data_IF_925418221229
#
_entry.id   IF_925418221229
#
_cell.length_a   1.000
_cell.length_b   1.000
_cell.length_c   1.000
_cell.angle_alpha   90.00
_cell.angle_beta   90.00
_cell.angle_gamma   90.00
#
_symmetry.space_group_name_H-M   'P 1'
#
loop_
_entity.id
_entity.type
_entity.pdbx_description
1 polymer ?
#
# COMPACT_ATOMS: atom_id res chain seq x y z
N UNK A 1 16.76 21.48 5.00
CA UNK A 1 15.95 21.84 4.92
C UNK A 1 14.55 21.67 5.51
N UNK A 2 13.94 22.22 6.23
CA UNK A 2 12.78 21.92 6.94
C UNK A 2 11.39 21.40 6.29
N UNK A 3 10.89 20.37 6.01
CA UNK A 3 9.34 20.23 5.77
C UNK A 3 8.31 20.89 6.49
N UNK A 4 7.20 21.59 6.17
CA UNK A 4 6.10 21.82 6.59
C UNK A 4 4.75 20.66 6.94
N UNK A 5 4.88 21.60 8.14
CA UNK A 5 3.49 20.37 9.27
C UNK A 5 2.21 20.27 8.80
N UNK A 6 1.93 19.56 7.74
CA UNK A 6 0.78 20.26 7.22
C UNK A 6 -0.64 19.62 8.22
N UNK A 7 -1.39 20.55 9.23
CA UNK A 7 -2.53 19.66 9.42
C UNK A 7 -3.63 19.32 8.93
N UNK A 8 -4.38 17.94 8.81
CA UNK A 8 -5.37 17.45 8.13
C UNK A 8 -6.44 18.34 8.89
N UNK A 9 -7.42 19.01 8.26
CA UNK A 9 -8.44 19.43 9.33
C UNK A 9 -9.37 18.44 9.09
N UNK A 10 -10.40 18.32 10.15
CA UNK A 10 -10.81 17.19 10.70
C UNK A 10 -12.42 17.43 10.20
N UNK A 11 -13.14 17.31 9.33
CA UNK A 11 -14.27 17.60 8.10
C UNK A 11 -15.59 16.69 9.54
N UNK A 12 -16.44 17.68 9.67
CA UNK A 12 -17.46 17.68 10.16
C UNK A 12 -18.23 17.12 10.50
N UNK A 13 -19.01 15.94 11.16
CA UNK A 13 -19.67 15.12 10.75
C UNK A 13 -21.85 15.24 9.95
N UNK A 14 -21.14 13.99 8.73
CA UNK A 14 -22.47 14.46 8.19
C UNK A 14 -24.05 14.51 8.76
N UNK A 15 -24.55 15.00 7.84
CA UNK A 15 -26.15 15.41 8.60
C UNK A 15 -27.02 14.79 7.87
N UNK A 16 -27.37 13.59 8.88
CA UNK A 16 -28.65 12.64 8.70
C UNK A 16 -29.74 13.55 7.38
N UNK A 17 -30.00 12.85 6.30
CA UNK A 17 -31.18 13.25 5.43
C UNK A 17 -32.14 12.36 5.30
N UNK A 18 -33.19 12.41 5.75
CA UNK A 18 -34.67 11.91 5.32
C UNK A 18 -34.62 10.53 4.35
N UNK A 19 -34.89 9.19 4.44
CA UNK A 19 -35.61 8.63 3.88
C UNK A 19 -36.92 8.82 3.74
N UNK A 20 -37.31 9.03 2.21
CA UNK A 20 -38.69 9.13 1.97
C UNK A 20 -39.20 8.00 1.78
N UNK A 21 -40.41 7.28 2.47
CA UNK A 21 -41.42 6.15 2.25
C UNK A 21 -41.55 5.95 0.89
N UNK A 22 -41.76 4.51 0.30
CA UNK A 22 -42.61 4.10 -0.73
C UNK A 22 -43.07 3.19 0.22
N UNK A 23 -44.78 2.88 0.29
CA UNK A 23 -44.73 1.28 0.57
C UNK A 23 -45.48 0.76 -0.44
N UNK A 24 -44.97 -0.46 -0.29
CA UNK A 24 -46.11 -1.31 -0.93
C UNK A 24 -46.18 -2.36 -0.47
N UNK A 25 -47.70 -3.09 0.06
CA UNK A 25 -47.81 -4.12 0.75
C UNK A 25 -48.11 -5.41 -0.20
N UNK A 26 -47.38 -6.51 0.16
CA UNK A 26 -48.12 -7.98 -0.41
C UNK A 26 -47.88 -8.97 1.15
N UNK A 27 -49.15 -9.73 1.69
CA UNK A 27 -49.64 -10.28 2.74
C UNK A 27 -49.29 -12.07 1.94
N UNK A 28 -48.23 -12.35 2.78
CA UNK A 28 -48.23 -13.99 3.33
C UNK A 28 -47.35 -14.04 4.48
N UNK A 29 -47.20 -14.67 5.73
CA UNK A 29 -48.97 -15.33 5.76
C UNK A 29 -48.10 -16.85 7.07
N UNK A 30 -48.38 -16.92 8.60
CA UNK A 30 -48.64 -18.00 9.00
C UNK A 30 -47.18 -16.91 9.60
N UNK A 31 -46.59 -17.53 11.25
CA UNK A 31 -47.68 -18.45 12.15
C UNK A 31 -47.44 -18.83 13.33
N UNK A 32 -46.23 -18.47 14.44
CA UNK A 32 -45.62 -19.27 15.43
C UNK A 32 -46.04 -18.31 16.79
N UNK A 33 -46.26 -18.81 17.87
CA UNK A 33 -46.08 -18.39 18.65
C UNK A 33 -45.24 -19.22 19.96
N UNK A 34 -44.48 -18.69 21.03
CA UNK A 34 -43.98 -19.03 22.29
C UNK A 34 -43.60 -17.89 22.83
N UNK A 35 -44.01 -18.40 24.36
CA UNK A 35 -43.92 -17.83 25.47
C UNK A 35 -42.98 -16.53 26.05
N UNK A 36 -43.81 -15.62 26.71
CA UNK A 36 -42.90 -14.95 27.35
C UNK A 36 -41.97 -15.86 28.77
N UNK A 37 -41.13 -15.77 29.18
CA UNK A 37 -40.93 -15.73 30.78
C UNK A 37 -39.90 -14.99 31.46
N UNK A 38 -40.51 -13.83 32.16
CA UNK A 38 -39.40 -12.94 32.50
C UNK A 38 -38.98 -13.42 34.03
N UNK A 39 -37.75 -13.23 34.08
CA UNK A 39 -37.46 -12.84 35.75
C UNK A 39 -36.24 -11.94 36.18
N UNK A 40 -37.06 -11.12 37.05
CA UNK A 40 -35.91 -9.66 37.31
C UNK A 40 -34.60 -10.28 37.95
N UNK A 41 -33.26 -9.57 37.36
CA UNK A 41 -32.30 -9.37 38.27
C UNK A 41 -31.99 -8.13 38.33
N UNK A 42 -32.14 -7.58 39.79
CA UNK A 42 -32.17 -6.71 40.58
C UNK A 42 -30.03 -6.73 40.61
N UNK A 43 -29.51 -5.56 39.68
CA UNK A 43 -28.34 -5.73 39.73
C UNK A 43 -28.13 -3.71 39.92
N UNK A 44 -27.71 -3.54 41.42
CA UNK A 44 -27.15 -2.04 41.59
C UNK A 44 -25.83 -1.77 40.35
N UNK A 45 -26.07 -0.98 39.83
CA UNK A 45 -24.92 -0.13 39.03
C UNK A 45 -24.35 0.51 40.24
N UNK A 46 -23.33 0.41 40.82
CA UNK A 46 -21.92 1.25 41.03
C UNK A 46 -21.22 1.64 39.67
N UNK A 47 -20.97 2.79 40.16
CA UNK A 47 -20.57 3.94 38.66
C UNK A 47 -18.94 3.61 38.91
N UNK A 48 -18.21 2.31 38.55
CA UNK A 48 -16.76 2.20 38.04
C UNK A 48 -16.54 3.41 37.80
N UNK A 49 -15.17 4.11 38.16
CA UNK A 49 -14.74 5.42 37.56
C UNK A 49 -13.68 4.86 36.83
N UNK A 50 -13.97 4.79 35.52
CA UNK A 50 -12.91 4.65 34.33
C UNK A 50 -12.22 5.80 34.82
N UNK A 51 -10.66 5.23 35.25
CA UNK A 51 -9.43 5.95 35.30
C UNK A 51 -9.11 5.87 34.10
N UNK A 52 -8.48 7.67 33.83
CA UNK A 52 -8.32 7.54 32.47
C UNK A 52 -6.86 6.73 32.22
N UNK A 53 -6.41 5.67 31.35
CA UNK A 53 -5.64 4.80 30.41
C UNK A 53 -4.45 5.70 30.57
N UNK A 54 -3.71 5.68 30.66
CA UNK A 54 -1.98 6.40 30.74
C UNK A 54 -1.67 5.93 29.07
N UNK A 55 -1.61 7.09 27.97
CA UNK A 55 -1.25 6.86 26.94
C UNK A 55 -0.28 5.83 26.72
N UNK A 56 -0.11 4.74 26.21
CA UNK A 56 0.69 3.38 25.35
C UNK A 56 2.06 4.07 24.98
N UNK A 57 3.05 4.14 26.16
CA UNK A 57 4.60 4.62 26.17
C UNK A 57 5.46 4.24 25.15
N UNK A 58 4.87 3.01 24.10
CA UNK A 58 5.59 2.30 23.33
C UNK A 58 6.02 2.97 21.97
N UNK A 59 7.10 3.55 22.29
CA UNK A 59 7.84 4.07 20.64
C UNK A 59 8.78 3.14 20.12
N UNK A 60 8.63 2.31 18.99
CA UNK A 60 9.15 1.69 18.60
C UNK A 60 10.44 2.04 18.21
N UNK A 61 11.56 1.96 18.11
CA UNK A 61 12.80 2.34 18.06
C UNK A 61 12.89 1.91 16.46
N UNK A 62 12.52 3.12 15.47
CA UNK A 62 12.86 2.80 14.06
C UNK A 62 14.26 2.15 13.95
N UNK A 63 14.41 1.36 12.70
CA UNK A 63 15.21 0.49 12.04
C UNK A 63 15.87 1.59 11.93
N UNK A 64 17.48 1.27 11.41
CA UNK A 64 18.24 2.50 10.99
C UNK A 64 18.46 2.77 9.41
N UNK A 65 18.09 1.30 8.85
CA UNK A 65 17.54 1.76 7.54
C UNK A 65 16.28 3.46 7.02
N UNK A 66 15.65 2.71 8.22
CA UNK A 66 14.24 3.90 8.00
C UNK A 66 14.81 5.17 8.80
N UNK A 67 16.29 5.45 8.98
CA UNK A 67 17.06 6.56 9.18
C UNK A 67 17.69 7.35 8.22
N UNK A 68 17.71 6.61 6.82
CA UNK A 68 18.19 6.91 5.71
C UNK A 68 17.19 7.85 5.00
N UNK A 69 17.98 9.25 4.70
CA UNK A 69 16.86 10.24 3.71
C UNK A 69 16.37 9.27 2.30
N UNK A 70 17.17 8.31 2.12
CA UNK A 70 16.93 7.66 1.16
C UNK A 70 15.75 6.86 0.85
N UNK A 71 16.27 6.11 1.84
CA UNK A 71 14.66 5.07 2.27
C UNK A 71 14.06 5.78 2.12
N UNK A 72 13.78 6.71 3.32
CA UNK A 72 12.41 7.64 3.72
C UNK A 72 11.76 8.41 2.00
N UNK A 73 12.67 8.61 1.48
CA UNK A 73 12.21 9.56 0.50
C UNK A 73 11.76 8.50 -0.59
N UNK A 74 12.45 7.19 -0.75
CA UNK A 74 11.37 6.30 -1.65
C UNK A 74 10.20 5.84 -0.97
N UNK A 75 10.31 5.26 0.17
CA UNK A 75 9.18 5.25 0.84
C UNK A 75 7.80 6.28 0.51
N UNK A 76 8.58 7.39 0.63
CA UNK A 76 7.20 8.61 0.25
C UNK A 76 6.84 8.80 -0.76
N UNK A 77 8.10 8.60 -1.57
CA UNK A 77 7.36 8.93 -2.95
C UNK A 77 6.80 7.06 -3.42
N UNK A 78 7.05 6.47 -3.16
CA UNK A 78 6.68 4.78 -3.59
C UNK A 78 4.54 5.12 -2.94
N UNK A 79 4.64 5.50 -1.74
CA UNK A 79 3.18 5.67 -1.18
C UNK A 79 2.75 6.32 -1.90
N UNK A 80 2.83 7.72 -2.00
CA UNK A 80 2.36 8.61 -2.94
C UNK A 80 2.03 8.23 -4.36
N UNK A 81 2.88 6.97 -5.13
CA UNK A 81 2.46 7.27 -6.10
C UNK A 81 1.31 5.83 -6.30
N UNK A 82 1.15 4.79 -5.32
CA UNK A 82 0.39 4.07 -5.18
C UNK A 82 -0.97 4.77 -4.54
N UNK A 83 -1.09 5.98 -4.10
CA UNK A 83 -2.56 7.23 -3.86
C UNK A 83 -2.37 7.47 -5.60
N UNK A 84 -2.03 7.78 -5.78
CA UNK A 84 -1.83 8.51 -7.60
C UNK A 84 -2.20 7.44 -8.57
N UNK A 85 -1.88 6.63 -8.50
CA UNK A 85 -2.58 5.65 -9.25
C UNK A 85 -3.80 5.26 -8.96
N UNK A 86 -4.44 5.04 -8.01
CA UNK A 86 -6.32 4.93 -7.41
C UNK A 86 -6.73 6.49 -8.24
N UNK A 87 -5.86 7.50 -7.47
CA UNK A 87 -6.19 8.66 -7.78
C UNK A 87 -6.66 9.17 -9.32
N UNK A 88 -5.92 8.51 -10.00
CA UNK A 88 -6.01 8.44 -12.02
C UNK A 88 -6.41 7.34 -12.48
N UNK A 89 -7.81 6.56 -11.44
CA UNK A 89 -8.25 5.62 -12.20
C UNK A 89 -7.58 3.89 -12.56
N UNK A 90 -6.28 3.63 -11.62
CA UNK A 90 -5.79 2.88 -12.10
C UNK A 90 -5.80 1.72 -10.65
N UNK A 91 -7.10 1.36 -10.50
CA UNK A 91 -7.19 0.39 -9.16
C UNK A 91 -8.14 -0.55 -9.58
N UNK A 92 -8.23 -2.11 -8.66
CA UNK A 92 -8.52 -2.55 -8.62
C UNK A 92 -9.71 -2.65 -7.54
N UNK A 93 -10.71 -3.09 -7.27
CA UNK A 93 -11.65 -3.20 -6.00
C UNK A 93 -13.29 -3.02 -6.68
N UNK A 94 -14.13 -2.89 -6.02
CA UNK A 94 -15.40 -3.05 -6.15
C UNK A 94 -15.88 -1.36 -5.61
N UNK A 95 -17.46 -1.61 -5.93
CA UNK A 95 -18.10 0.01 -5.25
C UNK A 95 -18.32 -0.72 -3.85
N UNK A 96 -17.75 0.28 -2.60
CA UNK A 96 -18.29 0.04 -1.42
C UNK A 96 -17.25 -1.20 -0.94
N UNK A 97 -16.53 -1.57 -1.55
CA UNK A 97 -15.55 -2.66 -1.37
C UNK A 97 -13.68 -1.99 -0.89
N UNK A 98 -12.60 -2.87 -0.85
CA UNK A 98 -11.75 -2.46 -0.85
C UNK A 98 -11.22 -2.15 -2.16
N UNK A 99 -9.87 -1.15 -2.12
CA UNK A 99 -9.77 -0.45 -3.24
C UNK A 99 -8.10 -0.46 -3.36
N UNK A 100 -7.68 -1.11 -4.34
CA UNK A 100 -6.25 -1.32 -4.25
C UNK A 100 -5.67 -0.76 -6.03
N UNK A 101 -4.21 -0.50 -5.92
CA UNK A 101 -3.67 0.23 -6.70
C UNK A 101 -3.13 -0.81 -8.04
N UNK A 102 -3.93 -0.58 -9.56
CA UNK A 102 -3.60 -1.46 -10.26
C UNK A 102 -2.04 -1.35 -11.27
N UNK A 103 -1.47 -1.74 -10.69
CA UNK A 103 0.19 -1.90 -11.03
C UNK A 103 -0.14 -2.33 -12.42
N UNK A 104 -1.09 -3.30 -13.05
CA UNK A 104 -1.11 -4.14 -14.29
C UNK A 104 -1.72 -3.46 -15.60
N UNK A 105 -2.84 -2.66 -14.93
CA UNK A 105 -3.39 -2.19 -15.80
C UNK A 105 -2.28 -0.53 -15.92
N UNK A 106 -1.91 0.37 -15.66
CA UNK A 106 -1.03 0.87 -15.00
C UNK A 106 0.35 0.80 -16.31
N UNK A 107 0.95 -0.33 -15.89
CA UNK A 107 1.71 -1.31 -17.27
C UNK A 107 1.86 -1.30 -18.33
N UNK A 108 0.11 -1.40 -18.30
CA UNK A 108 -0.08 -1.89 -20.16
C UNK A 108 -0.08 -0.32 -21.05
N UNK A 109 -0.44 0.47 -19.67
CA UNK A 109 -0.28 2.30 -20.76
C UNK A 109 1.40 2.39 -20.74
N UNK A 110 2.42 2.14 -19.89
CA UNK A 110 3.48 2.37 -20.07
C UNK A 110 4.64 1.72 -21.30
N UNK A 111 3.89 0.21 -22.07
CA UNK A 111 4.84 -0.33 -21.76
C UNK A 111 5.64 0.32 -23.37
N UNK A 112 5.48 1.08 -23.88
CA UNK A 112 5.50 1.71 -25.01
C UNK A 112 6.95 2.73 -24.64
N UNK A 113 7.36 3.37 -23.59
CA UNK A 113 8.21 4.09 -23.10
C UNK A 113 9.76 2.62 -22.67
N UNK A 114 9.12 2.10 -21.80
CA UNK A 114 10.25 0.51 -21.41
C UNK A 114 10.76 -0.81 -22.38
N UNK A 115 9.63 -0.30 -23.69
CA UNK A 115 10.23 -1.03 -24.98
C UNK A 115 11.54 -0.21 -25.36
N UNK A 116 11.20 1.30 -25.51
CA UNK A 116 12.30 2.01 -26.42
C UNK A 116 12.38 3.32 -25.31
N UNK A 117 13.50 2.89 -24.27
CA UNK A 117 13.82 3.60 -23.32
C UNK A 117 14.45 4.75 -23.87
N UNK A 118 14.68 5.82 -23.77
CA UNK A 118 15.50 6.94 -24.39
C UNK A 118 17.16 6.74 -23.72
N UNK A 119 18.65 7.00 -24.15
CA UNK A 119 19.79 6.59 -23.97
C UNK A 119 19.54 7.62 -22.58
N UNK A 120 19.25 7.43 -21.62
CA UNK A 120 19.52 8.35 -20.39
C UNK A 120 19.21 7.56 -18.93
N UNK A 121 19.18 8.19 -18.08
CA UNK A 121 19.15 7.38 -16.32
C UNK A 121 18.29 6.40 -16.32
N UNK A 122 16.69 6.82 -17.26
CA UNK A 122 15.81 5.60 -17.37
C UNK A 122 16.08 4.16 -17.57
N UNK A 123 17.02 4.32 -18.81
CA UNK A 123 17.43 3.13 -19.51
C UNK A 123 18.55 1.99 -18.66
N UNK A 124 19.43 2.97 -17.95
CA UNK A 124 20.04 2.50 -17.24
C UNK A 124 19.62 1.63 -15.58
N UNK A 125 18.09 2.07 -15.24
CA UNK A 125 17.53 1.60 -14.35
C UNK A 125 17.07 0.38 -14.88
N UNK A 126 16.01 0.43 -16.02
CA UNK A 126 15.67 -0.86 -16.91
C UNK A 126 16.53 -2.10 -16.87
N UNK A 127 17.96 -1.48 -17.35
CA UNK A 127 18.75 -2.22 -17.79
C UNK A 127 19.62 -3.03 -15.93
N UNK A 128 19.52 -2.41 -15.09
CA UNK A 128 19.65 -2.50 -13.62
C UNK A 128 19.02 -3.55 -13.37
N UNK A 129 17.34 -3.69 -13.13
CA UNK A 129 16.14 -4.19 -12.69
C UNK A 129 16.50 -5.83 -13.51
N UNK A 130 17.07 -5.94 -15.27
CA UNK A 130 16.93 -6.90 -16.19
C UNK A 130 18.38 -7.96 -15.57
N UNK A 131 19.24 -7.50 -15.07
CA UNK A 131 20.36 -7.43 -14.53
C UNK A 131 20.47 -8.42 -13.38
N UNK A 132 19.97 -7.45 -12.38
CA UNK A 132 20.23 -7.40 -11.05
C UNK A 132 17.97 -7.33 -10.46
N UNK A 133 17.92 -8.50 -10.62
CA UNK A 133 16.51 -8.14 -9.88
C UNK A 133 16.48 -9.19 -8.37
N UNK A 134 15.14 -7.98 -7.99
CA UNK A 134 15.30 -8.03 -6.59
C UNK A 134 14.83 -9.29 -5.85
N UNK A 135 15.51 -10.31 -4.69
CA UNK A 135 15.02 -11.22 -4.79
C UNK A 135 13.62 -11.23 -3.77
N UNK A 136 12.89 -12.18 -3.74
CA UNK A 136 11.42 -12.43 -3.38
C UNK A 136 11.23 -12.89 -2.45
N UNK A 137 11.18 -12.45 -1.06
CA UNK A 137 11.02 -13.00 0.46
C UNK A 137 9.70 -14.02 0.10
N UNK A 138 9.93 -15.34 0.42
CA UNK A 138 9.43 -16.53 0.41
C UNK A 138 9.38 -17.42 2.08
N UNK A 139 8.34 -18.44 2.17
CA UNK A 139 8.28 -19.46 3.14
C UNK A 139 8.87 -20.65 2.17
N UNK A 140 10.47 -21.21 2.93
CA UNK A 140 10.24 -22.29 2.35
C UNK A 140 10.34 -23.70 2.80
N UNK A 141 10.82 -24.75 2.67
CA UNK A 141 10.38 -26.27 2.91
C UNK A 141 10.19 -26.53 4.29
N UNK A 142 11.26 -25.52 4.98
CA UNK A 142 11.21 -26.32 6.67
C UNK A 142 10.39 -24.91 7.37
N UNK A 143 8.96 -24.22 6.79
CA UNK A 143 8.39 -23.36 7.22
C UNK A 143 9.06 -22.43 7.63
N UNK A 144 10.63 -21.64 6.74
CA UNK A 144 11.50 -20.32 7.78
C UNK A 144 11.24 -19.51 6.60
N UNK A 145 11.55 -18.27 6.66
CA UNK A 145 11.43 -17.18 5.99
C UNK A 145 13.09 -17.47 5.22
N UNK A 146 12.85 -17.28 3.65
CA UNK A 146 14.12 -17.20 2.55
C UNK A 146 13.89 -16.52 1.62
N UNK A 147 14.81 -16.54 0.88
CA UNK A 147 14.87 -15.68 -0.52
C UNK A 147 15.20 -16.41 -1.85
N UNK A 148 14.10 -16.20 -2.47
CA UNK A 148 13.69 -16.69 -3.84
C UNK A 148 14.51 -15.76 -5.04
N UNK A 149 15.34 -15.82 -5.89
CA UNK A 149 15.78 -15.60 -7.09
C UNK A 149 14.53 -15.34 -8.27
N UNK A 150 14.08 -14.35 -8.78
CA UNK A 150 13.06 -14.16 -9.17
C UNK A 150 13.80 -13.24 -10.82
N UNK A 151 14.03 -13.94 -11.71
CA UNK A 151 14.24 -12.88 -13.05
C UNK A 151 13.44 -12.96 -13.69
N UNK A 152 13.80 -11.58 -14.56
CA UNK A 152 12.70 -11.35 -15.57
C UNK A 152 12.11 -12.23 -16.76
N UNK A 153 10.56 -12.57 -16.11
CA UNK A 153 9.89 -12.98 -17.29
C UNK A 153 10.15 -12.27 -18.65
N UNK A 154 10.59 -12.66 -19.48
CA UNK A 154 10.80 -12.55 -20.89
C UNK A 154 10.05 -12.40 -21.83
N UNK A 155 8.68 -13.29 -21.53
CA UNK A 155 7.14 -13.39 -22.11
C UNK A 155 6.50 -12.52 -21.77
N UNK A 156 6.73 -11.98 -20.70
CA UNK A 156 5.52 -10.64 -20.00
C UNK A 156 6.09 -9.61 -20.56
N UNK A 157 4.78 -8.60 -20.52
CA UNK A 157 5.52 -6.89 -20.92
C UNK A 157 6.74 -6.20 -20.11
N UNK A 158 7.24 -5.84 -20.25
CA UNK A 158 8.38 -4.91 -19.83
C UNK A 158 7.95 -4.52 -18.71
N UNK A 159 7.36 -3.11 -19.03
CA UNK A 159 6.73 -2.63 -18.03
C UNK A 159 6.29 -3.63 -16.47
N UNK A 160 5.59 -4.44 -17.04
CA UNK A 160 5.12 -5.07 -15.70
C UNK A 160 5.79 -5.96 -14.75
N UNK A 161 7.24 -6.38 -15.66
CA UNK A 161 7.97 -6.87 -14.84
C UNK A 161 9.09 -5.80 -14.01
N UNK A 162 9.54 -4.56 -14.52
CA UNK A 162 9.95 -4.04 -13.82
C UNK A 162 9.36 -3.42 -12.96
N UNK A 163 8.04 -3.07 -12.53
CA UNK A 163 7.41 -2.38 -12.12
C UNK A 163 7.17 -3.62 -11.03
N UNK A 164 6.88 -4.50 -10.96
CA UNK A 164 7.00 -5.87 -9.97
C UNK A 164 7.73 -5.64 -9.59
N UNK A 165 9.23 -5.17 -10.34
CA UNK A 165 10.69 -5.31 -9.55
C UNK A 165 10.43 -4.38 -7.90
N UNK A 166 10.10 -3.31 -8.59
CA UNK A 166 10.31 -1.92 -7.76
C UNK A 166 9.58 -2.15 -6.28
N UNK A 167 7.93 -2.63 -6.80
CA UNK A 167 6.88 -3.32 -6.04
C UNK A 167 7.73 -3.88 -4.99
N UNK A 168 8.73 -4.97 -5.12
CA UNK A 168 10.08 -5.76 -4.82
C UNK A 168 10.53 -4.91 -3.52
N UNK A 169 11.27 -3.93 -4.69
CA UNK A 169 12.23 -3.31 -3.55
C UNK A 169 11.49 -2.50 -2.25
N UNK A 170 10.10 -2.25 -2.50
CA UNK A 170 9.30 -1.47 -1.13
C UNK A 170 9.28 -2.68 -0.41
N UNK A 171 8.82 -3.97 -0.67
CA UNK A 171 8.60 -4.67 0.32
C UNK A 171 9.45 -5.09 0.81
N UNK A 172 10.34 -5.66 0.62
CA UNK A 172 11.75 -5.52 0.95
C UNK A 172 12.61 -4.93 1.89
N UNK A 173 12.49 -3.67 1.72
CA UNK A 173 12.81 -2.38 3.05
C UNK A 173 12.30 -2.32 3.85
N UNK A 174 10.69 -2.76 4.30
CA UNK A 174 10.08 -3.17 5.25
C UNK A 174 9.89 -4.49 5.75
N UNK A 175 10.20 -5.67 4.66
CA UNK A 175 10.57 -6.81 5.31
C UNK A 175 11.43 -7.73 5.35
N UNK A 176 12.52 -6.99 4.85
CA UNK A 176 14.11 -7.66 4.98
C UNK A 176 14.42 -8.06 6.18
N UNK A 177 14.22 -8.60 6.92
CA UNK A 177 13.81 -8.90 8.39
C UNK A 177 16.04 -9.18 8.56
N UNK A 178 16.22 -8.32 9.37
CA UNK A 178 17.29 -8.08 10.43
C UNK A 178 17.83 -9.27 11.02
N UNK A 179 17.22 -10.25 10.90
CA UNK A 179 16.88 -11.16 12.04
C UNK A 179 17.35 -12.52 11.72
N UNK A 180 17.95 -12.93 10.72
CA UNK A 180 18.44 -14.32 10.19
C UNK A 180 19.88 -13.91 10.16
N UNK A 181 20.87 -14.64 10.32
CA UNK A 181 22.22 -14.56 10.09
C UNK A 181 23.19 -13.99 8.53
N UNK A 182 21.94 -13.75 7.69
CA UNK A 182 22.12 -13.01 6.49
C UNK A 182 22.00 -11.59 6.38
N UNK A 183 23.36 -11.08 6.05
CA UNK A 183 22.95 -9.46 5.86
C UNK A 183 22.53 -9.46 4.93
N UNK A 184 21.12 -8.80 4.59
CA UNK A 184 21.22 -8.61 3.10
C UNK A 184 20.91 -7.09 3.07
N UNK A 185 21.29 -6.23 3.86
CA UNK A 185 21.72 -4.67 3.89
C UNK A 185 23.23 -4.27 3.59
N UNK A 186 23.69 -4.66 2.34
CA UNK A 186 24.78 -4.21 2.16
C UNK A 186 24.78 -2.90 1.42
N UNK A 187 25.81 -2.46 0.95
CA UNK A 187 25.38 -1.24 0.46
C UNK A 187 25.01 -0.99 -0.89
N UNK A 188 24.39 -2.44 -1.64
CA UNK A 188 24.01 -3.02 -2.53
C UNK A 188 22.51 -2.31 -3.06
N UNK A 189 21.62 -2.12 -1.78
CA UNK A 189 20.03 -1.40 -1.83
C UNK A 189 19.81 -0.32 -1.75
N UNK A 190 20.83 0.74 -1.74
CA UNK A 190 20.89 2.19 -2.39
C UNK A 190 20.55 2.24 -3.48
N UNK A 191 21.19 1.43 -4.21
CA UNK A 191 21.30 1.22 -5.72
C UNK A 191 19.51 0.84 -6.22
N UNK A 192 19.28 -0.03 -5.60
CA UNK A 192 17.72 -0.87 -5.78
C UNK A 192 16.66 0.45 -5.58
N UNK A 193 17.22 1.01 -4.65
CA UNK A 193 15.96 2.52 -3.85
C UNK A 193 16.33 3.32 -4.91
N UNK A 194 17.70 3.85 -5.88
CA UNK A 194 17.76 4.53 -6.82
C UNK A 194 17.00 4.34 -7.87
N UNK A 195 17.32 3.26 -8.46
CA UNK A 195 16.83 2.67 -9.82
C UNK A 195 15.39 2.66 -10.05
N UNK A 196 14.75 2.38 -8.28
CA UNK A 196 13.22 2.48 -8.37
C UNK A 196 12.73 3.99 -8.31
N UNK A 197 13.18 4.45 -7.52
CA UNK A 197 12.67 6.53 -7.67
C UNK A 197 13.11 6.74 -9.43
N UNK A 198 14.08 6.38 -9.90
CA UNK A 198 14.16 6.94 -11.48
C UNK A 198 13.02 5.89 -12.33
N UNK A 199 12.73 4.99 -12.09
CA UNK A 199 11.13 4.27 -12.71
C UNK A 199 10.25 4.83 -12.40
N UNK A 200 9.85 5.34 -11.40
CA UNK A 200 8.88 6.11 -10.76
C UNK A 200 9.01 7.74 -11.17
N UNK A 201 9.89 8.45 -11.04
CA UNK A 201 9.91 9.76 -12.26
C UNK A 201 9.67 9.90 -13.06
N UNK A 202 10.36 9.10 -13.80
CA UNK A 202 9.93 8.57 -15.51
C UNK A 202 7.97 8.20 -15.32
N UNK A 203 7.69 7.43 -15.16
CA UNK A 203 6.23 6.80 -14.69
C UNK A 203 5.02 8.32 -14.35
N UNK A 204 5.99 9.48 -13.45
CA UNK A 204 5.15 10.68 -13.79
C UNK A 204 5.19 11.48 -14.29
N UNK A 205 6.45 11.38 -14.73
CA UNK A 205 6.68 12.66 -15.88
C UNK A 205 5.88 12.34 -17.75
N UNK A 206 5.95 11.21 -18.33
CA UNK A 206 4.92 10.46 -19.14
C UNK A 206 3.48 10.72 -18.94
N UNK A 207 2.93 11.07 -17.22
CA UNK A 207 1.41 10.88 -17.81
C UNK A 207 1.03 11.79 -16.77
N UNK A 208 0.39 13.03 -17.30
CA UNK A 208 0.03 14.25 -16.55
C UNK A 208 -1.18 14.14 -15.45
N UNK A 209 -2.05 13.46 -15.71
CA UNK A 209 -3.18 12.64 -14.36
C UNK A 209 -2.19 12.21 -13.51
N UNK A 210 -1.09 11.61 -13.45
CA UNK A 210 -0.35 10.85 -12.64
C UNK A 210 0.15 12.19 -11.48
N UNK A 211 1.34 13.02 -12.86
CA UNK A 211 1.77 14.04 -12.04
C UNK A 211 0.75 15.11 -10.96
N UNK A 212 -0.31 15.64 -11.17
CA UNK A 212 -1.40 16.08 -11.15
C UNK A 212 -1.97 15.75 -10.23
N UNK A 213 -1.93 14.43 -9.93
CA UNK A 213 -2.44 13.50 -8.52
C UNK A 213 -1.72 13.51 -7.60
N UNK A 214 -0.35 13.22 -7.88
CA UNK A 214 1.04 13.38 -7.45
C UNK A 214 1.14 14.29 -6.20
N UNK A 215 1.13 15.76 -6.84
CA UNK A 215 1.21 17.32 -6.75
C UNK A 215 0.48 17.55 -5.58
N UNK A 216 -0.57 16.87 -5.60
CA UNK A 216 -2.16 17.04 -4.46
C UNK A 216 -1.83 16.58 -2.55
#
# INVERSE_FOLDING_TARGET
MLYPTYKIPLNPPLKKGEVKSRNNTTKIGQGFSLAKNKKPLVGTAHPTKMTAEEPIKYQPKLPDELKSDLATHFFYVFMRFEYTLKASNYYKGKINEKVEPDWDKFAVKLEGIFQNPSLDKFEDAVNYFKETPPKKQIINNNKELDWKPMPINTNAPLAKEILICVRRVRNNLFHGGKASKISLFEPKDDDLLKHSLVILEKCLSEMSELKTAFDR
#
